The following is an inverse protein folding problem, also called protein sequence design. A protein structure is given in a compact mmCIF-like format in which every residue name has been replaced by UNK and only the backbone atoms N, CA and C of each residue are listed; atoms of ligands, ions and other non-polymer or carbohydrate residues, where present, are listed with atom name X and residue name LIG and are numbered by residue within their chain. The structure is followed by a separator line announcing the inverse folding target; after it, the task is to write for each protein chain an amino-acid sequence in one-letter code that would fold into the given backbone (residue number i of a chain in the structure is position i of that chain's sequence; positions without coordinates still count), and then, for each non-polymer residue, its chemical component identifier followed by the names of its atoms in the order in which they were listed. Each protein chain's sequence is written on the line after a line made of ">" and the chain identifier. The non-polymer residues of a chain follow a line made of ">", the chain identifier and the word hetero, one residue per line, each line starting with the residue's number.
data_IF_623315849931
#
_entry.id   IF_623315849931
#
_cell.length_a   1.000
_cell.length_b   1.000
_cell.length_c   1.000
_cell.angle_alpha   90.00
_cell.angle_beta   90.00
_cell.angle_gamma   90.00
#
_symmetry.space_group_name_H-M   'P 1'
#
loop_
_entity.id
_entity.type
_entity.pdbx_description
1 polymer ?
#
# COMPACT_ATOMS: atom_id res chain seq x y z
N UNK A 1 -1.00 0.69 5.82
CA UNK A 1 -1.09 -1.27 5.94
C UNK A 1 -2.90 -0.58 5.56
N UNK A 2 -2.94 -1.08 4.34
CA UNK A 2 -4.32 -1.15 3.84
C UNK A 2 -4.87 -2.53 3.26
N UNK A 3 -6.00 -1.92 3.44
CA UNK A 3 -6.33 -3.95 2.71
C UNK A 3 -7.70 -3.38 1.96
N UNK A 4 -7.69 -4.25 0.74
CA UNK A 4 -8.52 -4.70 -0.65
C UNK A 4 -9.01 -5.72 -0.59
N UNK A 5 -10.28 -6.00 -0.50
CA UNK A 5 -11.06 -7.35 -1.31
C UNK A 5 -11.66 -7.02 -3.22
N UNK A 6 -11.68 -8.16 -3.53
CA UNK A 6 -12.33 -8.22 -4.94
C UNK A 6 -12.82 -9.09 -5.65
N UNK A 7 -13.59 -9.38 -6.69
CA UNK A 7 -13.52 -10.63 -7.37
C UNK A 7 -12.33 -11.35 -7.45
N UNK A 8 -12.62 -12.54 -8.03
CA UNK A 8 -11.33 -13.14 -8.62
C UNK A 8 -11.37 -12.73 -10.39
N UNK A 9 -12.48 -12.03 -10.69
CA UNK A 9 -12.60 -11.31 -11.90
C UNK A 9 -11.87 -10.41 -11.92
N UNK A 10 -11.75 -9.98 -11.37
CA UNK A 10 -11.18 -8.14 -11.18
C UNK A 10 -9.97 -8.01 -10.85
N UNK A 11 -9.24 -9.09 -10.47
CA UNK A 11 -7.87 -9.12 -9.13
C UNK A 11 -7.37 -8.77 -10.05
N UNK A 12 -6.87 -8.80 -11.51
CA UNK A 12 -5.73 -8.64 -12.61
C UNK A 12 -6.02 -7.25 -13.20
N UNK A 13 -7.51 -6.80 -13.27
CA UNK A 13 -7.60 -5.39 -13.24
C UNK A 13 -7.49 -4.56 -12.66
N UNK A 14 -7.84 -5.23 -11.11
CA UNK A 14 -7.27 -4.26 -9.81
C UNK A 14 -5.47 -4.04 -9.99
N UNK A 15 -5.06 -4.98 -9.99
CA UNK A 15 -3.51 -5.30 -10.09
C UNK A 15 -2.36 -4.45 -10.85
N UNK A 16 -3.00 -4.58 -12.55
CA UNK A 16 -2.27 -4.30 -13.06
C UNK A 16 -1.69 -2.52 -13.22
N UNK A 17 -2.86 -1.70 -12.99
CA UNK A 17 -2.79 -0.43 -13.20
C UNK A 17 -1.84 -0.15 -12.06
N UNK A 18 -2.00 -0.44 -10.87
CA UNK A 18 -1.23 0.12 -9.72
C UNK A 18 0.37 -0.46 -9.87
N UNK A 19 0.88 -1.57 -10.95
CA UNK A 19 1.87 -1.93 -10.95
C UNK A 19 2.41 -0.88 -12.07
N UNK A 20 1.96 -0.78 -13.00
CA UNK A 20 2.49 0.09 -14.64
C UNK A 20 2.36 1.46 -14.02
N UNK A 21 1.44 2.11 -13.18
CA UNK A 21 1.35 3.81 -13.04
C UNK A 21 0.79 4.06 -11.86
N UNK A 22 0.25 3.36 -10.72
CA UNK A 22 -0.17 4.17 -9.67
C UNK A 22 1.50 4.18 -8.66
N UNK A 23 1.80 2.68 -8.77
CA UNK A 23 3.12 3.00 -8.01
C UNK A 23 4.79 3.80 -8.45
N UNK A 24 4.60 4.21 -9.24
CA UNK A 24 6.02 4.51 -10.45
C UNK A 24 5.40 6.40 -10.31
N UNK A 25 3.80 6.46 -10.38
CA UNK A 25 3.59 7.82 -10.01
C UNK A 25 3.98 8.24 -8.73
N UNK A 26 3.67 7.36 -7.35
CA UNK A 26 3.66 7.35 -5.72
C UNK A 26 5.49 7.30 -5.93
N UNK A 27 6.19 6.50 -6.77
CA UNK A 27 7.58 6.84 -6.53
C UNK A 27 8.32 8.96 -6.83
N UNK A 28 7.59 8.85 -8.00
CA UNK A 28 7.93 10.18 -8.32
C UNK A 28 7.50 10.82 -8.23
N UNK A 29 6.58 11.60 -7.14
CA UNK A 29 6.32 12.26 -6.41
C UNK A 29 7.48 12.83 -5.29
N UNK A 30 8.70 11.80 -5.14
CA UNK A 30 9.78 12.26 -4.17
C UNK A 30 9.66 12.42 -2.81
N UNK A 31 8.62 12.18 -2.20
CA UNK A 31 8.05 12.11 -0.69
C UNK A 31 9.54 11.97 -0.05
N UNK A 32 9.86 12.79 0.99
CA UNK A 32 11.13 12.71 2.03
C UNK A 32 10.76 11.82 2.75
N UNK A 33 11.75 10.75 3.26
CA UNK A 33 11.14 9.66 4.02
C UNK A 33 10.32 8.14 3.82
N UNK A 34 9.82 8.95 2.45
CA UNK A 34 9.14 7.39 1.56
C UNK A 34 10.38 6.23 1.66
N UNK A 35 9.93 4.99 1.34
CA UNK A 35 10.87 4.04 1.19
C UNK A 35 10.37 2.90 0.69
N UNK A 36 9.21 2.81 -0.07
CA UNK A 36 8.65 1.92 -1.11
C UNK A 36 7.36 1.20 -0.74
N UNK A 37 6.79 0.22 -1.66
CA UNK A 37 5.36 -0.44 -1.37
C UNK A 37 5.95 -1.65 -1.70
N UNK A 38 4.65 -1.97 -1.12
CA UNK A 38 4.77 -4.00 -1.09
C UNK A 38 3.20 -3.71 -1.45
N UNK A 39 2.56 -4.80 -2.57
CA UNK A 39 1.40 -5.05 -2.71
C UNK A 39 1.33 -6.78 -2.64
N UNK A 40 0.55 -7.25 -1.59
CA UNK A 40 0.43 -8.61 -1.12
C UNK A 40 -1.31 -8.93 -1.50
N UNK A 41 -0.97 -10.29 -2.42
CA UNK A 41 -2.37 -10.86 -2.77
C UNK A 41 -2.42 -12.34 -2.26
N UNK A 42 -3.66 -12.78 -2.09
CA UNK A 42 -4.06 -14.04 -1.52
C UNK A 42 -5.76 -14.76 -1.77
N UNK A 43 -5.47 -15.35 -2.88
CA UNK A 43 -7.05 -15.79 -2.99
C UNK A 43 -7.38 -16.50 -1.86
N UNK A 44 -9.05 -16.06 -1.41
CA UNK A 44 -9.79 -16.70 -0.67
C UNK A 44 -11.18 -16.91 -1.40
N UNK A 45 -11.23 -18.41 -1.47
CA UNK A 45 -12.49 -18.63 -2.16
C UNK A 45 -12.60 -17.88 -3.70
N UNK A 46 -13.92 -17.48 -4.01
CA UNK A 46 -13.94 -16.39 -5.17
C UNK A 46 -13.56 -14.94 -4.96
N UNK A 47 -13.30 -14.36 -4.03
CA UNK A 47 -12.82 -13.18 -3.37
C UNK A 47 -10.91 -13.60 -3.54
N UNK A 48 -10.30 -11.76 -3.57
CA UNK A 48 -8.95 -11.77 -3.89
C UNK A 48 -8.81 -10.74 -2.73
N UNK A 49 -7.64 -11.11 -1.82
CA UNK A 49 -7.89 -10.06 -0.79
C UNK A 49 -6.09 -9.33 -1.14
N UNK A 50 -6.39 -8.09 -0.88
CA UNK A 50 -4.58 -7.16 -1.26
C UNK A 50 -4.70 -6.60 0.32
N UNK A 51 -3.08 -6.68 -0.01
CA UNK A 51 -2.50 -5.75 0.98
C UNK A 51 -1.53 -5.05 0.60
N UNK A 52 -1.90 -3.95 0.76
CA UNK A 52 -0.64 -2.62 0.61
C UNK A 52 0.06 -2.32 1.48
N UNK A 53 1.29 -2.56 1.88
CA UNK A 53 2.16 -2.24 2.60
C UNK A 53 3.32 -0.86 1.97
N UNK A 54 3.08 0.54 2.63
CA UNK A 54 4.06 1.83 2.41
C UNK A 54 4.88 1.64 3.96
N UNK A 55 6.27 2.11 2.97
CA UNK A 55 7.44 2.09 4.11
C UNK A 55 7.99 3.53 4.06
N UNK A 56 7.83 3.87 5.26
CA UNK A 56 8.18 5.38 5.69
C UNK A 56 9.14 5.43 6.72
N UNK A 57 10.00 6.67 7.12
CA UNK A 57 10.84 6.67 7.68
C UNK A 57 9.92 7.84 8.96
N UNK A 58 9.11 8.30 8.83
CA UNK A 58 7.91 8.76 10.15
C UNK A 58 6.73 9.14 9.83
N UNK A 59 6.12 9.26 10.86
CA UNK A 59 4.77 9.77 10.38
C UNK A 59 4.41 10.87 9.87
N UNK A 60 5.35 11.63 9.84
CA UNK A 60 5.77 13.01 9.38
C UNK A 60 5.72 12.69 7.79
N UNK A 61 6.27 11.97 7.25
CA UNK A 61 6.43 11.58 5.90
C UNK A 61 5.06 10.84 5.32
N UNK A 62 4.80 10.23 6.13
CA UNK A 62 3.43 9.60 5.56
C UNK A 62 2.15 10.64 5.78
N UNK A 63 2.07 11.69 6.45
CA UNK A 63 1.33 13.00 6.45
C UNK A 63 1.44 13.85 5.22
N UNK A 64 2.92 13.84 4.42
CA UNK A 64 3.28 14.28 3.16
C UNK A 64 2.41 13.76 2.10
N UNK A 65 2.56 12.21 1.93
CA UNK A 65 1.96 11.61 1.71
C UNK A 65 0.21 11.58 1.23
N UNK A 66 -0.37 11.17 2.47
CA UNK A 66 -1.66 10.79 2.81
C UNK A 66 -2.05 12.34 3.13
N UNK A 67 -2.04 13.45 3.58
CA UNK A 67 -2.06 14.75 4.11
C UNK A 67 -2.14 14.49 5.32
N UNK A 68 -3.00 15.54 6.72
CA UNK A 68 -2.98 16.19 7.34
C UNK A 68 -3.02 14.34 8.78
N UNK A 69 -4.46 14.41 8.08
CA UNK A 69 -5.06 13.16 8.97
C UNK A 69 -3.88 12.04 7.63
N UNK A 70 -3.36 11.46 8.83
CA UNK A 70 -2.51 10.62 7.81
C UNK A 70 -2.55 8.60 8.10
N UNK A 71 -3.86 8.67 8.25
CA UNK A 71 -5.14 7.74 8.44
C UNK A 71 -6.18 7.60 7.23
N UNK A 72 -6.09 8.82 6.40
CA UNK A 72 -7.19 8.50 5.52
C UNK A 72 -6.86 7.84 4.63
N UNK A 73 -7.71 6.66 3.53
CA UNK A 73 -7.12 6.08 2.30
C UNK A 73 -7.06 6.51 1.21
N UNK A 74 -5.95 6.43 0.59
CA UNK A 74 -6.18 7.26 -0.78
C UNK A 74 -6.21 6.17 -1.35
N UNK A 75 -7.34 5.99 -2.17
CA UNK A 75 -7.48 5.28 -3.04
C UNK A 75 -8.33 5.77 -4.71
N UNK A 76 -7.99 5.74 -5.79
CA UNK A 76 -8.06 6.14 -6.72
C UNK A 76 -9.55 5.40 -7.56
N UNK A 77 -9.83 6.25 -7.77
CA UNK A 77 -11.79 6.29 -8.34
C UNK A 77 -11.79 4.70 -9.72
N UNK A 78 -10.99 4.88 -9.81
CA UNK A 78 -11.07 3.78 -11.06
C UNK A 78 -10.76 2.45 -9.83
N UNK A 79 -9.52 2.56 -9.36
CA UNK A 79 -9.39 1.34 -8.13
C UNK A 79 -10.77 1.16 -7.39
N UNK A 80 -11.55 2.01 -7.02
CA UNK A 80 -13.02 1.96 -5.87
C UNK A 80 -13.66 1.20 -6.93
N UNK A 81 -13.78 1.53 -8.45
CA UNK A 81 -14.86 0.70 -9.30
C UNK A 81 -14.58 -1.09 -9.52
N UNK A 82 -13.43 -1.30 -8.88
CA UNK A 82 -12.92 -2.60 -9.05
C UNK A 82 -13.16 -3.45 -8.09
N UNK A 83 -13.15 -2.92 -6.89
CA UNK A 83 -12.98 -3.28 -5.45
C UNK A 83 -14.85 -3.59 -4.97
N UNK A 84 -14.68 -4.92 -4.24
CA UNK A 84 -16.00 -4.90 -3.46
C UNK A 84 -15.79 -4.06 -1.94
N UNK A 85 -15.22 -4.02 -1.52
CA UNK A 85 -14.79 -3.41 -0.49
C UNK A 85 -13.24 -3.08 -0.35
N UNK A 86 -13.22 -1.85 0.79
CA UNK A 86 -11.56 -1.60 1.35
C UNK A 86 -11.64 -1.30 2.73
N UNK A 87 -10.66 -1.10 3.34
CA UNK A 87 -10.56 0.01 4.72
C UNK A 87 -10.72 1.00 4.59
N UNK A 88 -11.36 1.83 5.41
CA UNK A 88 -11.91 3.16 4.82
C UNK A 88 -10.69 3.98 5.73
N UNK A 89 -9.93 3.74 6.13
CA UNK A 89 -8.51 4.49 6.74
C UNK A 89 -7.17 3.25 6.92
N UNK A 90 -6.33 3.92 6.79
CA UNK A 90 -4.98 2.91 6.36
C UNK A 90 -4.33 3.00 8.36
N UNK A 91 -4.24 2.13 8.64
CA UNK A 91 -3.97 1.73 9.92
C UNK A 91 -1.86 1.99 9.67
N UNK A 92 -1.15 2.32 10.79
CA UNK A 92 0.39 2.91 10.44
C UNK A 92 0.69 1.72 11.88
N UNK A 93 1.43 1.09 11.72
CA UNK A 93 2.62 0.56 12.63
C UNK A 93 3.70 0.82 12.88
N UNK A 94 4.36 0.97 13.95
CA UNK A 94 5.57 0.86 14.49
C UNK A 94 6.53 -0.24 14.32
N UNK A 95 7.65 0.02 13.63
CA UNK A 95 8.41 -1.41 13.50
C UNK A 95 9.09 -1.32 14.71
N UNK A 96 9.00 -2.39 15.63
CA UNK A 96 9.79 -2.61 16.62
C UNK A 96 10.66 -3.51 16.65
N UNK A 97 10.73 -4.59 15.86
CA UNK A 97 11.66 -5.42 15.03
C UNK A 97 11.69 -5.59 13.34
N UNK A 98 13.00 -4.80 13.42
CA UNK A 98 12.68 -5.21 11.62
C UNK A 98 13.07 -6.17 10.87
N UNK A 99 12.33 -6.30 9.84
CA UNK A 99 13.27 -7.51 8.87
C UNK A 99 14.21 -7.14 8.09
N UNK A 100 15.41 -8.20 7.87
CA UNK A 100 16.35 -7.97 6.92
C UNK A 100 15.74 -7.20 5.92
N UNK A 101 16.41 -6.70 4.76
CA UNK A 101 15.73 -6.35 3.02
C UNK A 101 16.56 -8.21 2.16
N UNK A 102 16.14 -7.72 1.24
CA UNK A 102 16.10 -9.73 0.34
C UNK A 102 18.05 -9.79 0.25
N UNK A 103 18.80 -9.01 0.47
CA UNK A 103 20.31 -9.43 0.42
C UNK A 103 20.47 -9.51 2.31
N UNK A 104 19.26 -9.26 3.21
CA UNK A 104 19.52 -9.32 4.56
C UNK A 104 20.66 -8.86 5.31
N UNK A 105 20.86 -7.56 4.57
CA UNK A 105 21.74 -6.64 5.06
C UNK A 105 20.94 -5.42 5.76
N UNK A 106 20.34 -5.14 4.99
CA UNK A 106 19.47 -3.43 6.21
C UNK A 106 18.41 -4.02 5.82
N UNK A 107 18.35 -3.19 7.40
CA UNK A 107 16.52 -3.43 8.30
C UNK A 107 15.57 -2.42 7.33
N UNK A 108 14.52 -2.62 6.69
CA UNK A 108 13.61 -1.81 6.35
C UNK A 108 13.11 -1.24 7.35
N UNK A 109 12.86 0.47 7.46
CA UNK A 109 11.96 1.01 8.33
C UNK A 109 10.48 0.82 7.58
N UNK A 110 9.68 0.65 8.88
CA UNK A 110 8.21 0.92 8.26
C UNK A 110 7.15 1.24 9.16
N UNK A 111 5.69 1.76 8.63
CA UNK A 111 4.88 2.12 9.55
C UNK A 111 3.77 0.71 9.51
#
# INVERSE_FOLDING_TARGET
>A
MWHSWTTSANADAYESPLRSAVFDAIARRDIAGYRGIELLRRRDGDEVAFVTLMWFESLDAIRAFAGPDAEIAVVPLAAQALLERYDARSAHYEVRVPGADAAGLIARPAI
#
